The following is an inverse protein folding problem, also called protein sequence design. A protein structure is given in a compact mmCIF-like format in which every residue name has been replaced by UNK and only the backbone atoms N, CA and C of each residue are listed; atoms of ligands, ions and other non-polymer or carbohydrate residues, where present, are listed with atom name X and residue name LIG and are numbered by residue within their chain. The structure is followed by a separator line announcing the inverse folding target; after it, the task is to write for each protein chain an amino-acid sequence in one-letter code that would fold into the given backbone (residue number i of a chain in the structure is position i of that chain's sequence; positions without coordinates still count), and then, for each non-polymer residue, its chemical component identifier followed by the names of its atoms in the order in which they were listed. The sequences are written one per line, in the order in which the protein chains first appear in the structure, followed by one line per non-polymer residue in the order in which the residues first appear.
data_IF_466749859209
#
_entry.id   IF_466749859209
#
_cell.length_a   1.000
_cell.length_b   1.000
_cell.length_c   1.000
_cell.angle_alpha   90.00
_cell.angle_beta   90.00
_cell.angle_gamma   90.00
#
_symmetry.space_group_name_H-M   'P 1'
#
loop_
_entity.id
_entity.type
_entity.pdbx_description
1 polymer ?
#
# COMPACT_ATOMS: atom_id res chain seq x y z
N UNK A 1 -10.83 2.77 -4.10
CA UNK A 1 -8.97 3.06 -4.93
C UNK A 1 -9.09 5.07 -4.75
N UNK A 2 -8.11 4.81 -4.21
CA UNK A 2 -7.59 7.17 -4.03
C UNK A 2 -6.83 7.21 -5.51
N UNK A 3 -7.07 8.12 -6.09
CA UNK A 3 -6.56 8.71 -7.12
C UNK A 3 -6.06 9.82 -6.62
N UNK A 4 -4.38 9.74 -7.31
CA UNK A 4 -3.54 10.66 -6.81
C UNK A 4 -4.13 12.19 -6.65
N UNK A 5 -5.00 13.00 -7.34
CA UNK A 5 -5.36 14.52 -7.26
C UNK A 5 -6.01 14.30 -5.77
N UNK A 6 -6.71 13.18 -5.30
CA UNK A 6 -8.03 13.44 -4.34
C UNK A 6 -6.82 13.27 -3.38
N UNK A 7 -6.03 12.06 -3.23
CA UNK A 7 -5.19 12.15 -2.33
C UNK A 7 -4.73 13.18 -2.16
N UNK A 8 -3.90 14.37 -3.04
CA UNK A 8 -2.95 15.37 -2.90
C UNK A 8 -4.15 16.51 -2.01
N UNK A 9 -5.32 16.86 -2.52
CA UNK A 9 -6.06 17.53 -1.93
C UNK A 9 -6.00 17.13 -0.40
N UNK A 10 -5.99 16.24 0.11
CA UNK A 10 -6.42 15.85 1.19
C UNK A 10 -4.77 16.02 2.34
N UNK A 11 -3.95 15.89 1.44
CA UNK A 11 -2.58 16.32 1.84
C UNK A 11 -2.48 18.08 2.12
N UNK A 12 -3.05 18.63 1.11
CA UNK A 12 -3.15 20.44 1.19
C UNK A 12 -4.51 20.49 2.47
N UNK A 13 -5.60 19.91 2.35
CA UNK A 13 -5.95 20.35 3.46
C UNK A 13 -5.52 20.15 4.81
N UNK A 14 -5.10 18.97 5.29
CA UNK A 14 -4.13 18.68 6.22
C UNK A 14 -3.11 19.69 6.42
N UNK A 15 -2.57 20.52 5.50
CA UNK A 15 -1.45 21.44 5.69
C UNK A 15 -1.98 22.31 6.34
N UNK A 16 -3.73 22.84 5.78
CA UNK A 16 -4.25 23.87 6.25
C UNK A 16 -4.12 23.87 8.03
N UNK A 17 -4.30 22.81 8.72
CA UNK A 17 -4.81 22.95 10.15
C UNK A 17 -3.57 23.05 11.05
N UNK A 18 -2.09 23.29 10.31
CA UNK A 18 -0.98 24.00 11.03
C UNK A 18 -0.61 23.52 12.25
N UNK A 19 -0.04 24.52 13.36
CA UNK A 19 0.33 24.25 14.62
C UNK A 19 -0.37 23.14 15.27
N UNK A 20 -1.99 22.85 14.95
CA UNK A 20 -3.25 22.97 15.69
C UNK A 20 -2.89 21.00 15.59
N UNK A 21 -2.07 20.65 14.08
CA UNK A 21 -2.14 18.71 13.92
C UNK A 21 -1.07 18.28 15.39
N UNK A 22 -1.68 17.50 15.93
CA UNK A 22 -0.89 16.54 16.58
C UNK A 22 -0.40 15.07 15.81
N UNK A 23 -1.40 14.64 15.20
CA UNK A 23 -1.15 13.36 14.03
C UNK A 23 -1.89 13.14 13.16
N UNK A 24 -1.44 12.90 12.01
CA UNK A 24 -1.66 12.21 10.61
C UNK A 24 -1.73 10.87 10.50
N UNK A 25 -2.93 10.07 10.07
CA UNK A 25 -2.69 8.78 9.65
C UNK A 25 -3.16 8.45 8.20
N UNK A 26 -2.09 7.85 7.81
CA UNK A 26 -1.93 7.90 5.93
C UNK A 26 -1.83 6.92 5.23
N UNK A 27 -3.04 5.62 5.06
CA UNK A 27 -2.95 4.04 4.89
C UNK A 27 -1.96 4.34 3.42
N UNK A 28 -1.44 3.71 3.27
CA UNK A 28 -0.21 3.51 1.90
C UNK A 28 -0.07 2.06 2.07
N UNK A 29 0.39 1.97 1.02
CA UNK A 29 1.27 0.69 0.44
C UNK A 29 2.68 1.24 -0.40
N UNK A 30 3.07 -0.22 -0.75
CA UNK A 30 4.58 -0.44 -1.07
C UNK A 30 4.48 0.46 -2.43
N UNK A 31 5.57 1.03 -2.80
CA UNK A 31 6.67 1.45 -4.15
C UNK A 31 6.48 0.42 -5.05
N UNK A 32 5.88 -0.65 -5.44
CA UNK A 32 5.70 -1.90 -5.64
C UNK A 32 6.48 -1.14 -7.47
N UNK A 33 6.34 -0.58 -8.16
CA UNK A 33 6.88 0.04 -9.43
C UNK A 33 8.29 -0.01 -9.57
N UNK A 34 8.71 0.71 -8.33
CA UNK A 34 9.66 1.01 -8.01
C UNK A 34 10.77 -0.11 -7.75
N UNK A 35 10.64 -0.90 -6.07
CA UNK A 35 11.01 -1.50 -6.11
C UNK A 35 11.20 -2.58 -6.55
N UNK A 36 10.10 -2.65 -7.38
CA UNK A 36 10.46 -3.71 -8.75
C UNK A 36 11.43 -4.02 -10.03
N UNK A 37 12.07 -2.36 -9.66
CA UNK A 37 12.67 -1.85 -11.06
C UNK A 37 12.20 -1.56 -12.35
N UNK A 38 10.47 -1.61 -12.30
CA UNK A 38 9.39 -1.62 -13.09
C UNK A 38 8.87 -3.02 -13.86
N UNK A 39 9.25 -4.25 -13.05
CA UNK A 39 8.73 -5.30 -13.43
C UNK A 39 7.40 -5.33 -13.16
N UNK A 40 6.33 -4.75 -11.95
CA UNK A 40 5.15 -4.86 -11.62
C UNK A 40 5.14 -3.28 -12.15
N UNK A 41 4.07 -3.28 -13.09
CA UNK A 41 3.71 -2.10 -13.68
C UNK A 41 2.07 -1.77 -13.47
N UNK A 42 1.61 -2.83 -13.23
CA UNK A 42 0.11 -2.90 -13.27
C UNK A 42 -0.94 -2.62 -11.78
N UNK A 43 0.58 -2.11 -10.93
CA UNK A 43 -0.34 -2.08 -9.44
C UNK A 43 -0.24 -1.21 -8.78
N UNK A 44 -1.44 -0.35 -9.58
CA UNK A 44 -1.61 0.87 -9.60
C UNK A 44 -2.16 1.64 -8.53
N UNK A 45 -3.08 0.91 -7.77
CA UNK A 45 -3.41 0.96 -6.25
C UNK A 45 -2.54 1.07 -5.20
N UNK A 46 -1.24 0.57 -5.64
CA UNK A 46 -0.22 0.90 -4.75
C UNK A 46 0.54 1.99 -4.77
N UNK A 47 1.04 2.25 -6.26
CA UNK A 47 1.39 3.39 -6.89
C UNK A 47 0.59 4.47 -6.63
N UNK A 48 0.06 4.64 -6.69
CA UNK A 48 -1.06 5.99 -6.42
C UNK A 48 -1.13 6.32 -4.88
N UNK A 49 -1.10 5.41 -3.67
CA UNK A 49 -1.19 5.98 -2.69
C UNK A 49 0.20 6.76 -2.31
N UNK A 50 1.56 5.61 -2.96
CA UNK A 50 2.79 6.14 -2.21
C UNK A 50 3.22 7.38 -3.14
N UNK A 51 2.34 7.64 -4.37
CA UNK A 51 2.96 9.14 -5.29
C UNK A 51 2.36 10.48 -3.78
N UNK A 52 1.41 9.65 -3.30
CA UNK A 52 0.93 10.55 -2.36
C UNK A 52 1.70 11.14 -1.21
N UNK A 53 2.24 9.76 -0.53
CA UNK A 53 3.26 10.38 0.24
C UNK A 53 4.46 10.83 0.19
N UNK A 54 5.20 10.70 -1.51
CA UNK A 54 5.94 11.59 -1.85
C UNK A 54 5.65 12.73 -2.14
N UNK A 55 4.81 13.10 -2.54
CA UNK A 55 3.80 14.95 -2.34
C UNK A 55 4.08 15.21 -0.70
N UNK A 56 3.79 14.74 -0.28
CA UNK A 56 3.55 14.94 1.44
C UNK A 56 5.04 15.32 1.27
N UNK A 57 6.10 14.15 1.45
CA UNK A 57 7.21 14.72 2.07
C UNK A 57 7.97 15.80 1.49
N UNK A 58 7.56 16.01 -0.20
CA UNK A 58 8.06 16.88 -0.42
C UNK A 58 7.93 18.37 -0.56
N UNK A 59 6.66 18.19 -0.05
CA UNK A 59 5.56 19.56 -0.04
C UNK A 59 5.47 20.09 1.57
N UNK A 60 5.38 19.11 2.33
CA UNK A 60 4.49 19.39 3.26
C UNK A 60 5.58 18.74 4.51
N UNK A 61 6.63 18.90 4.76
CA UNK A 61 7.74 18.29 5.49
C UNK A 61 7.46 18.16 6.99
N UNK A 62 6.42 19.46 7.32
CA UNK A 62 5.97 19.54 9.13
C UNK A 62 4.93 19.19 9.26
N UNK A 63 4.03 18.27 8.07
CA UNK A 63 2.83 17.52 8.10
C UNK A 63 3.58 15.66 8.04
N UNK A 64 4.35 15.65 7.30
CA UNK A 64 5.43 14.28 7.57
C UNK A 64 5.71 13.78 8.62
N UNK A 65 6.21 15.10 9.10
CA UNK A 65 6.76 14.57 10.93
C UNK A 65 5.90 14.06 11.59
N UNK A 66 4.68 14.40 11.40
CA UNK A 66 3.43 14.18 12.10
C UNK A 66 2.80 13.26 11.75
N UNK A 67 3.16 12.34 10.33
CA UNK A 67 2.36 11.08 10.04
C UNK A 67 2.92 10.40 10.06
N UNK A 68 2.36 9.29 10.89
CA UNK A 68 2.12 7.69 10.94
C UNK A 68 1.48 6.87 9.50
N UNK A 69 2.86 6.34 8.83
CA UNK A 69 2.16 5.47 7.76
C UNK A 69 1.66 4.22 7.75
N UNK A 70 0.04 3.95 7.39
CA UNK A 70 -0.31 2.71 7.90
C UNK A 70 0.05 1.49 6.63
N UNK A 71 0.73 0.57 6.09
CA UNK A 71 0.64 -0.54 5.39
C UNK A 71 -0.17 -1.82 6.01
N UNK A 72 -1.31 -1.77 5.31
CA UNK A 72 -2.13 -2.80 5.93
C UNK A 72 -2.11 -3.99 4.81
N UNK A 73 -2.17 -5.45 5.56
CA UNK A 73 -2.05 -6.44 4.65
C UNK A 73 -3.35 -6.97 3.77
N UNK A 74 -3.66 -8.11 3.74
CA UNK A 74 -4.77 -8.41 3.10
C UNK A 74 -6.02 -9.04 4.38
N UNK A 75 -7.12 -8.41 3.89
CA UNK A 75 -8.03 -8.30 4.60
C UNK A 75 -9.02 -9.69 5.06
N UNK A 76 -9.18 -10.46 6.24
CA UNK A 76 -9.57 -11.62 6.26
C UNK A 76 -11.17 -11.65 5.68
N UNK A 77 -11.64 -10.83 5.01
CA UNK A 77 -12.88 -11.09 4.74
C UNK A 77 -12.54 -11.08 3.02
N UNK A 78 -11.57 -11.17 2.76
CA UNK A 78 -11.32 -11.33 1.38
C UNK A 78 -11.26 -12.29 0.62
N UNK A 79 -11.67 -13.50 0.93
CA UNK A 79 -12.23 -14.75 0.60
C UNK A 79 -13.27 -14.96 -0.04
N UNK A 80 -14.28 -13.96 0.50
CA UNK A 80 -14.94 -14.02 -0.29
C UNK A 80 -15.34 -13.46 -1.50
N UNK A 81 -14.23 -12.87 -1.99
CA UNK A 81 -14.49 -11.84 -3.47
C UNK A 81 -14.10 -12.95 -4.74
N UNK A 82 -14.05 -14.43 -4.21
CA UNK A 82 -13.92 -15.67 -5.08
C UNK A 82 -12.62 -16.59 -5.04
N UNK A 83 -12.36 -17.69 -5.61
CA UNK A 83 -11.51 -18.66 -5.43
C UNK A 83 -9.88 -18.20 -5.06
N UNK A 84 -10.11 -17.41 -5.76
CA UNK A 84 -8.52 -16.89 -5.98
C UNK A 84 -8.19 -16.08 -5.39
N UNK A 85 -9.02 -15.52 -4.02
CA UNK A 85 -8.76 -14.87 -3.04
C UNK A 85 -8.71 -15.80 -1.84
N UNK A 86 -8.71 -16.81 -2.07
CA UNK A 86 -9.02 -17.94 -1.29
C UNK A 86 -7.23 -18.34 -0.78
N UNK A 87 -6.55 -17.64 0.10
CA UNK A 87 -5.06 -18.30 -0.08
C UNK A 87 -4.39 -19.61 0.92
N UNK A 88 -5.94 -20.42 1.93
CA UNK A 88 -5.84 -21.73 1.48
C UNK A 88 -6.01 -22.39 0.37
N UNK A 89 -6.93 -22.07 -0.41
CA UNK A 89 -7.73 -23.37 -1.70
C UNK A 89 -6.67 -23.15 -2.38
N UNK A 90 -6.07 -24.58 -2.79
CA UNK A 90 -5.52 -24.48 -3.84
C UNK A 90 -6.54 -24.43 -4.83
N UNK A 91 -5.59 -23.47 -5.81
CA UNK A 91 -6.74 -23.49 -7.40
C UNK A 91 -6.00 -24.34 -8.02
N UNK A 92 -4.61 -24.96 -7.76
CA UNK A 92 -4.10 -25.36 -9.26
C UNK A 92 -3.17 -26.63 -8.34
N UNK A 93 -3.55 -27.98 -8.00
CA UNK A 93 -2.70 -29.21 -7.88
C UNK A 93 -1.29 -29.30 -7.72
N UNK A 94 -1.28 -28.81 -9.46
CA UNK A 94 0.05 -28.91 -10.33
C UNK A 94 1.21 -27.54 -9.73
N UNK A 95 0.61 -26.49 -9.60
CA UNK A 95 1.66 -25.54 -8.96
C UNK A 95 2.59 -25.48 -7.45
N UNK A 96 1.68 -26.89 -6.91
CA UNK A 96 2.14 -26.79 -5.35
C UNK A 96 3.26 -26.47 -5.12
N UNK A 97 4.35 -26.75 -5.99
CA UNK A 97 5.16 -26.36 -5.82
C UNK A 97 6.00 -24.98 -5.36
N UNK A 98 5.47 -24.22 -6.20
CA UNK A 98 5.23 -22.79 -6.15
C UNK A 98 4.66 -21.81 -5.26
N UNK A 99 3.61 -22.59 -5.00
CA UNK A 99 3.17 -21.61 -3.61
C UNK A 99 4.29 -22.16 -2.19
N UNK A 100 4.83 -23.88 -2.26
CA UNK A 100 5.48 -23.63 -1.11
C UNK A 100 6.94 -22.99 -1.13
N UNK A 101 7.16 -22.73 -2.36
CA UNK A 101 8.00 -21.54 -2.47
C UNK A 101 8.04 -20.03 -1.42
N UNK A 102 6.92 -19.51 -2.37
CA UNK A 102 6.46 -18.46 -1.64
C UNK A 102 6.28 -17.94 0.35
N UNK A 103 5.64 -19.49 0.23
CA UNK A 103 5.19 -19.50 2.19
C UNK A 103 6.89 -19.44 2.48
N UNK A 104 7.99 -20.26 2.12
CA UNK A 104 8.85 -20.73 2.83
C UNK A 104 10.39 -18.54 2.79
N UNK A 105 9.70 -18.08 1.62
CA UNK A 105 10.55 -16.96 1.34
C UNK A 105 9.77 -15.90 1.79
N UNK A 106 8.67 -15.99 2.77
CA UNK A 106 8.02 -14.77 3.33
C UNK A 106 8.39 -15.13 4.94
N UNK A 107 9.03 -16.19 5.41
CA UNK A 107 9.34 -16.46 6.74
C UNK A 107 10.71 -16.21 6.80
N UNK A 108 11.51 -16.19 6.26
CA UNK A 108 12.84 -15.53 6.58
C UNK A 108 12.88 -13.78 5.41
N UNK A 109 13.67 -13.15 6.42
CA UNK A 109 13.07 -11.76 6.09
C UNK A 109 12.07 -10.99 6.81
#
# INVERSE_FOLDING_TARGET
MIKVPQGKNIIDAVATVGTSLERFVWSTLSKAREWSKGKYRGIYHFNSKAAVVDYMNEGYPEVAKKTSLLQLGLFVTNWKWGKGAVPWEKVYPELRWLQLFILTYIATW
#
